data_IF_034893588160
#
_entry.id   IF_034893588160
#
_cell.length_a   1.000
_cell.length_b   1.000
_cell.length_c   1.000
_cell.angle_alpha   90.00
_cell.angle_beta   90.00
_cell.angle_gamma   90.00
#
_symmetry.space_group_name_H-M   'P 1'
#
loop_
_entity.id
_entity.type
_entity.pdbx_description
1 polymer ?
#
# COMPACT_ATOMS: atom_id res chain seq x y z
N UNK A 1 -36.09 -2.97 19.26
CA UNK A 1 -34.68 -3.51 19.96
C UNK A 1 -34.47 -5.16 19.02
N UNK A 2 -34.34 -5.27 18.00
CA UNK A 2 -33.60 -6.47 17.48
C UNK A 2 -32.26 -6.46 17.26
N UNK A 3 -31.49 -6.87 17.64
CA UNK A 3 -30.00 -7.38 17.62
C UNK A 3 -30.29 -8.87 17.10
N UNK A 4 -29.70 -8.72 15.82
CA UNK A 4 -28.60 -10.57 15.66
C UNK A 4 -29.10 -10.36 14.32
N UNK A 5 -28.16 -10.06 13.20
CA UNK A 5 -27.38 -11.25 11.96
C UNK A 5 -26.63 -10.98 11.74
N UNK A 6 -25.28 -11.32 11.69
CA UNK A 6 -23.92 -11.49 10.30
C UNK A 6 -22.96 -10.86 10.45
N UNK A 7 -22.01 -11.34 11.16
CA UNK A 7 -20.55 -10.80 10.60
C UNK A 7 -20.76 -10.02 9.21
N UNK A 8 -20.42 -9.77 8.90
CA UNK A 8 -20.07 -8.38 7.66
C UNK A 8 -18.45 -8.33 7.76
N UNK A 9 -17.65 -9.23 7.97
CA UNK A 9 -16.16 -9.35 7.35
C UNK A 9 -15.53 -8.01 6.95
N UNK A 10 -14.87 -7.35 7.94
CA UNK A 10 -14.73 -6.05 7.91
C UNK A 10 -13.96 -5.83 6.64
N UNK A 11 -14.65 -5.80 5.55
CA UNK A 11 -14.04 -4.94 4.52
C UNK A 11 -12.65 -4.68 4.88
N UNK A 12 -11.63 -4.93 4.88
CA UNK A 12 -10.34 -4.10 5.12
C UNK A 12 -10.44 -3.26 3.75
N UNK A 13 -11.17 -1.74 4.28
CA UNK A 13 -10.67 -0.68 3.01
C UNK A 13 -9.37 0.23 3.19
N UNK A 14 -8.82 -0.90 3.71
CA UNK A 14 -7.30 -0.23 4.18
C UNK A 14 -6.49 -1.21 3.74
N UNK A 15 -5.17 -1.11 3.61
CA UNK A 15 -4.05 -1.94 3.28
C UNK A 15 -3.86 -2.75 4.67
N UNK A 16 -3.54 -4.07 4.73
CA UNK A 16 -2.91 -4.38 5.77
C UNK A 16 -1.61 -3.60 6.48
N UNK A 17 -0.83 -3.59 5.13
CA UNK A 17 0.46 -3.09 5.28
C UNK A 17 0.47 -1.80 5.78
N UNK A 18 -0.55 -0.78 5.80
CA UNK A 18 -0.82 0.73 6.06
C UNK A 18 0.14 1.11 7.24
N UNK A 19 -0.03 0.42 8.59
CA UNK A 19 1.36 0.98 9.30
C UNK A 19 2.43 0.63 9.48
N UNK A 20 3.32 -0.54 8.66
CA UNK A 20 4.59 -0.91 8.82
C UNK A 20 5.14 -0.89 7.58
N UNK A 21 4.34 0.19 6.05
CA UNK A 21 5.11 -0.03 5.01
C UNK A 21 6.42 0.96 4.54
N UNK A 22 7.38 0.37 4.43
CA UNK A 22 8.75 1.08 4.36
C UNK A 22 8.80 2.18 3.39
N UNK A 23 7.46 2.38 2.53
CA UNK A 23 7.57 3.44 1.86
C UNK A 23 7.71 4.92 2.45
N UNK A 24 6.90 4.61 3.71
CA UNK A 24 6.56 5.82 5.17
C UNK A 24 7.71 6.45 5.32
N UNK A 25 8.68 5.45 6.12
CA UNK A 25 9.58 6.20 6.12
C UNK A 25 10.96 7.24 5.20
N UNK A 26 10.77 6.55 3.86
CA UNK A 26 11.16 7.26 3.18
C UNK A 26 10.18 8.91 2.35
N UNK A 27 8.75 8.63 2.86
CA UNK A 27 7.70 9.87 2.14
C UNK A 27 7.25 10.56 3.27
N UNK A 28 8.07 10.71 4.24
CA UNK A 28 7.52 10.90 6.02
C UNK A 28 7.10 12.61 5.45
N UNK A 29 8.32 12.77 5.19
CA UNK A 29 8.30 14.91 5.25
C UNK A 29 7.26 15.66 3.38
N UNK A 30 6.86 14.29 2.72
CA UNK A 30 6.70 14.77 1.49
C UNK A 30 5.34 14.54 1.78
N UNK A 31 4.29 15.54 1.07
CA UNK A 31 2.76 15.90 1.26
C UNK A 31 2.42 14.93 -0.39
N UNK A 32 3.28 13.67 -0.96
CA UNK A 32 3.14 12.99 -1.89
C UNK A 32 2.62 11.56 -1.37
N UNK A 33 3.24 11.48 0.38
CA UNK A 33 2.91 10.33 0.63
C UNK A 33 1.38 10.28 1.17
N UNK A 34 0.80 11.07 1.18
CA UNK A 34 -0.88 10.92 1.49
C UNK A 34 -1.49 10.87 0.23
N UNK A 35 -0.75 11.33 -0.68
CA UNK A 35 -1.99 10.71 -2.04
C UNK A 35 -1.63 9.31 -2.24
N UNK A 36 -0.41 9.10 -1.85
CA UNK A 36 -0.28 7.02 -2.03
C UNK A 36 -1.18 6.65 -1.32
N UNK A 37 -1.48 7.23 -0.05
CA UNK A 37 -2.06 6.27 1.23
C UNK A 37 -2.98 6.21 0.75
N UNK A 38 -4.20 7.43 -0.22
CA UNK A 38 -5.46 7.96 -0.14
C UNK A 38 -5.73 7.03 -1.49
N UNK A 39 -4.84 6.92 -2.64
CA UNK A 39 -5.49 6.46 -3.89
C UNK A 39 -4.69 4.55 -4.08
N UNK A 40 -3.83 4.43 -3.16
CA UNK A 40 -3.82 2.81 -2.90
C UNK A 40 -4.22 1.95 -1.37
N UNK A 41 -3.31 2.86 -0.50
CA UNK A 41 -3.68 2.16 1.03
C UNK A 41 -5.38 2.15 1.31
N UNK A 42 -5.89 3.30 1.11
CA UNK A 42 -7.64 3.55 1.07
C UNK A 42 -8.38 3.04 0.52
N UNK A 43 -7.86 2.83 -1.05
CA UNK A 43 -9.06 2.84 -2.37
C UNK A 43 -8.92 1.05 -3.38
N UNK A 44 -7.75 1.43 -3.37
CA UNK A 44 -7.05 -0.07 -3.95
C UNK A 44 -5.63 -0.59 -3.85
N UNK A 45 -5.40 -1.13 -2.31
CA UNK A 45 -4.42 -1.31 -2.15
C UNK A 45 -3.86 -2.89 -3.31
N UNK A 46 -4.84 -4.03 -3.55
CA UNK A 46 -4.26 -4.60 -4.44
C UNK A 46 -3.62 -4.73 -5.82
N UNK A 47 -4.18 -3.57 -6.10
CA UNK A 47 -3.35 -2.79 -7.75
C UNK A 47 -1.85 -1.93 -6.93
N UNK A 48 -1.69 -2.10 -5.94
CA UNK A 48 -0.54 -1.72 -5.17
C UNK A 48 1.20 -2.65 -5.40
N UNK A 49 2.07 -2.59 -6.34
CA UNK A 49 3.01 -3.39 -6.44
C UNK A 49 3.43 -3.76 -5.15
N UNK A 50 3.87 -2.72 -4.86
CA UNK A 50 4.53 -3.10 -3.23
C UNK A 50 3.94 -4.06 -2.13
N UNK A 51 2.32 -3.72 -2.27
CA UNK A 51 1.92 -4.97 -1.36
C UNK A 51 1.80 -5.84 -1.84
N UNK A 52 1.81 -6.46 -3.82
CA UNK A 52 1.56 -7.48 -4.00
C UNK A 52 3.19 -8.90 -3.52
N UNK A 53 3.85 -7.22 -4.11
CA UNK A 53 5.80 -8.36 -3.69
C UNK A 53 6.14 -8.50 -2.14
N UNK A 54 5.61 -7.79 -1.39
CA UNK A 54 5.11 -8.22 0.08
C UNK A 54 4.35 -9.35 0.41
N UNK A 55 3.14 -9.65 -0.52
CA UNK A 55 2.18 -10.95 -0.35
C UNK A 55 2.75 -12.11 -1.11
N UNK A 56 3.99 -11.43 -1.74
CA UNK A 56 4.86 -13.04 -2.58
C UNK A 56 5.85 -13.39 -1.66
N UNK A 57 6.08 -12.61 -0.60
CA UNK A 57 7.20 -12.30 0.22
C UNK A 57 8.58 -12.00 -0.45
N UNK A 58 8.38 -11.19 -1.11
CA UNK A 58 9.65 -10.99 -1.86
C UNK A 58 9.97 -9.73 -1.31
N UNK A 59 11.47 -9.38 -1.25
CA UNK A 59 12.16 -8.04 -1.03
C UNK A 59 11.35 -6.37 -1.91
N UNK A 60 10.81 -5.75 -1.10
CA UNK A 60 10.27 -4.31 -2.29
C UNK A 60 11.58 -3.55 -2.14
N UNK A 61 11.72 -3.29 -3.13
CA UNK A 61 12.95 -1.96 -3.47
C UNK A 61 12.21 -0.85 -2.43
N UNK A 62 13.70 -0.23 -1.75
CA UNK A 62 13.49 1.34 -1.61
C UNK A 62 12.94 2.11 -2.29
N UNK A 63 13.26 2.17 -3.64
CA UNK A 63 12.98 3.48 -4.72
C UNK A 63 11.29 2.55 -5.61
N UNK A 64 11.29 1.88 -5.44
CA UNK A 64 9.72 0.75 -5.67
C UNK A 64 8.71 1.63 -5.34
N UNK A 65 7.88 2.44 -6.18
CA UNK A 65 6.68 3.40 -6.15
C UNK A 65 5.49 2.19 -6.06
N UNK A 66 4.30 3.07 -5.27
CA UNK A 66 3.10 1.80 -5.51
C UNK A 66 2.64 1.50 -6.86
N UNK A 67 2.67 2.17 -7.56
CA UNK A 67 2.50 2.40 -8.87
C UNK A 67 3.58 1.58 -10.18
N UNK A 68 4.14 0.74 -9.38
CA UNK A 68 5.39 0.31 -9.76
C UNK A 68 6.33 0.79 -10.60
N UNK A 69 6.19 2.01 -10.83
CA UNK A 69 7.68 2.99 -10.83
C UNK A 69 8.68 2.80 -9.91
N UNK A 70 10.11 3.21 -10.55
CA UNK A 70 10.98 3.09 -9.70
C UNK A 70 11.41 4.66 -9.40
N UNK A 71 11.62 5.18 -8.50
CA UNK A 71 12.10 6.66 -8.11
C UNK A 71 13.65 7.22 -9.08
N UNK A 72 14.40 5.85 -8.90
CA UNK A 72 15.43 6.33 -10.05
C UNK A 72 15.41 6.01 -11.91
N UNK A 73 13.79 5.90 -12.24
CA UNK A 73 14.19 6.30 -13.78
C UNK A 73 14.83 5.21 -14.51
N UNK A 74 15.36 4.25 -14.06
CA UNK A 74 16.04 3.39 -14.87
C UNK A 74 16.26 1.97 -14.31
N UNK A 75 15.00 1.14 -14.74
CA UNK A 75 15.40 -0.16 -14.86
C UNK A 75 16.39 -0.61 -15.97
N UNK A 76 17.44 -1.41 -14.95
CA UNK A 76 18.88 -1.38 -15.28
C UNK A 76 19.11 -1.92 -16.51
N UNK A 77 20.32 -0.98 -17.18
CA UNK A 77 20.48 -1.69 -18.25
C UNK A 77 21.96 -1.36 -17.83
#
# INVERSE_FOLDING_TARGET
>A
MDRRQGERWSVASDCPHNADCPLFERFELSSVLRIWQIYYCKKNYTDCIRYQMNCRGEAVPPTMLPNGEDMEGEGGR
#
